data_IF_221728448605
#
_entry.id   IF_221728448605
#
_cell.length_a   1.000
_cell.length_b   1.000
_cell.length_c   1.000
_cell.angle_alpha   90.00
_cell.angle_beta   90.00
_cell.angle_gamma   90.00
#
_symmetry.space_group_name_H-M   'P 1'
#
loop_
_entity.id
_entity.type
_entity.pdbx_description
1 polymer ?
#
# COMPACT_ATOMS: atom_id res chain seq x y z
N UNK A 1 -1.19 -12.51 14.55
CA UNK A 1 -1.24 -14.35 13.77
C UNK A 1 -2.54 -14.15 12.95
N UNK A 2 -3.89 -14.08 13.53
CA UNK A 2 -4.97 -13.56 12.64
C UNK A 2 -4.88 -12.79 11.37
N UNK A 3 -4.63 -12.04 11.15
CA UNK A 3 -4.70 -11.38 10.12
C UNK A 3 -3.39 -11.92 9.14
N UNK A 4 -2.64 -12.34 9.24
CA UNK A 4 -1.46 -13.30 8.46
C UNK A 4 -2.23 -14.90 7.71
N UNK A 5 -3.12 -15.66 8.32
CA UNK A 5 -3.99 -16.91 8.05
C UNK A 5 -5.40 -16.14 6.87
N UNK A 6 -5.43 -14.89 7.40
CA UNK A 6 -6.50 -14.42 6.52
C UNK A 6 -5.87 -14.18 5.32
N UNK A 7 -4.62 -13.12 4.87
CA UNK A 7 -4.05 -13.24 4.14
C UNK A 7 -3.50 -14.40 3.21
N UNK A 8 -3.26 -14.90 3.90
CA UNK A 8 -2.71 -16.46 3.10
C UNK A 8 -3.43 -17.30 2.83
N UNK A 9 -4.89 -17.19 2.98
CA UNK A 9 -5.86 -17.43 2.91
C UNK A 9 -6.32 -16.76 1.61
N UNK A 10 -6.75 -15.95 1.38
CA UNK A 10 -7.13 -14.82 0.19
C UNK A 10 -5.85 -15.41 -0.93
N UNK A 11 -4.46 -14.98 -0.66
CA UNK A 11 -3.52 -15.70 -1.89
C UNK A 11 -3.64 -16.90 -2.18
N UNK A 12 -4.15 -18.02 -1.52
CA UNK A 12 -4.15 -19.13 -1.80
C UNK A 12 -5.51 -18.98 -2.55
N UNK A 13 -6.80 -18.67 -2.50
CA UNK A 13 -8.13 -18.77 -2.87
C UNK A 13 -8.24 -18.16 -4.36
N UNK A 14 -7.27 -16.84 -4.37
CA UNK A 14 -6.88 -15.82 -5.77
C UNK A 14 -6.28 -16.18 -6.44
N UNK A 15 -5.11 -17.74 -6.53
CA UNK A 15 -4.16 -18.13 -6.69
C UNK A 15 -3.17 -17.03 -7.02
N UNK A 16 -3.00 -16.00 -5.80
CA UNK A 16 -1.59 -15.29 -5.80
C UNK A 16 -0.54 -16.08 -6.07
N UNK A 17 -0.31 -17.13 -4.91
CA UNK A 17 0.42 -17.78 -5.12
C UNK A 17 1.40 -18.45 -6.10
N UNK A 18 0.46 -18.28 -7.50
CA UNK A 18 1.10 -18.91 -8.71
C UNK A 18 1.70 -18.26 -9.11
N UNK A 19 2.07 -16.96 -8.53
CA UNK A 19 2.57 -15.71 -8.96
C UNK A 19 4.05 -15.49 -8.56
N UNK A 20 4.39 -16.71 -7.28
CA UNK A 20 5.75 -16.11 -6.52
C UNK A 20 5.94 -17.03 -5.93
N UNK A 21 7.03 -17.30 -6.06
CA UNK A 21 8.35 -18.74 -5.46
C UNK A 21 8.28 -18.21 -3.98
N UNK A 22 7.98 -17.34 -3.40
CA UNK A 22 7.92 -17.02 -2.08
C UNK A 22 6.84 -15.91 -1.47
N UNK A 23 6.23 -16.03 -0.57
CA UNK A 23 5.62 -15.23 -0.05
C UNK A 23 5.75 -15.00 1.82
N UNK A 24 6.36 -13.40 2.19
CA UNK A 24 6.40 -12.94 3.38
C UNK A 24 5.85 -12.34 4.00
N UNK A 25 5.37 -12.66 5.02
CA UNK A 25 4.97 -11.71 6.12
C UNK A 25 5.62 -10.83 7.18
N UNK A 26 5.87 -9.58 6.54
CA UNK A 26 6.88 -8.43 7.39
C UNK A 26 6.43 -7.90 8.25
N UNK A 27 6.31 -7.79 9.59
CA UNK A 27 5.75 -7.68 10.76
C UNK A 27 7.16 -6.07 12.07
N UNK A 28 6.26 -5.20 12.24
CA UNK A 28 7.24 -4.23 12.99
C UNK A 28 6.27 -3.97 14.24
N UNK A 29 6.86 -3.34 15.27
CA UNK A 29 6.05 -2.58 16.22
C UNK A 29 5.22 -1.32 15.79
N UNK A 30 4.08 -1.98 15.14
CA UNK A 30 3.37 -0.83 14.97
C UNK A 30 2.02 -0.35 15.74
N UNK A 31 2.19 -1.31 17.25
CA UNK A 31 1.08 -0.84 17.77
C UNK A 31 -0.39 -1.58 17.64
N UNK A 32 -1.51 -1.28 18.45
CA UNK A 32 -2.73 -1.78 17.84
C UNK A 32 -3.50 -0.91 18.04
N UNK A 33 -3.30 0.25 19.33
CA UNK A 33 -4.55 1.21 19.68
C UNK A 33 -4.14 2.43 18.56
N UNK A 34 -5.64 2.94 18.24
CA UNK A 34 -6.03 3.74 17.67
C UNK A 34 -5.72 5.57 18.47
N UNK A 35 -5.73 4.85 19.89
CA UNK A 35 -5.50 6.39 20.33
C UNK A 35 -4.20 6.45 20.86
N UNK A 36 -3.46 5.54 20.43
CA UNK A 36 -1.64 5.97 20.20
C UNK A 36 -1.28 5.95 19.08
N UNK A 37 -1.31 6.74 18.19
CA UNK A 37 -1.02 6.97 17.02
C UNK A 37 0.46 7.48 16.78
N UNK A 38 0.92 8.17 17.58
CA UNK A 38 2.12 9.25 18.00
C UNK A 38 3.43 8.14 17.80
N UNK A 39 3.31 7.28 18.56
CA UNK A 39 3.95 6.56 18.63
C UNK A 39 4.58 5.71 18.02
N UNK A 40 3.96 4.91 17.13
CA UNK A 40 3.59 3.86 15.80
C UNK A 40 4.13 4.45 14.56
N UNK A 41 4.04 6.31 14.53
CA UNK A 41 4.22 7.00 13.52
C UNK A 41 5.53 7.36 13.55
N UNK A 42 6.47 7.73 15.33
CA UNK A 42 7.22 7.86 15.10
C UNK A 42 8.26 6.55 14.84
N UNK A 43 7.65 5.33 15.49
CA UNK A 43 8.49 4.10 15.23
C UNK A 43 8.50 4.08 13.60
N UNK A 44 7.71 4.64 12.69
CA UNK A 44 8.18 4.01 11.14
C UNK A 44 9.38 4.61 10.62
N UNK A 45 9.76 6.08 10.82
CA UNK A 45 11.10 6.63 10.95
C UNK A 45 12.01 5.45 11.21
N UNK A 46 11.87 4.95 12.32
CA UNK A 46 12.76 3.81 12.97
C UNK A 46 12.87 2.38 11.87
N UNK A 47 11.79 2.16 11.51
CA UNK A 47 11.67 0.57 10.53
C UNK A 47 11.84 0.52 9.28
N UNK A 48 11.78 1.95 8.85
CA UNK A 48 11.94 2.35 7.06
C UNK A 48 13.39 1.63 6.96
N UNK A 49 14.47 2.42 7.94
CA UNK A 49 15.51 1.83 7.53
C UNK A 49 16.23 -0.29 7.50
N UNK A 50 14.93 -0.27 8.61
CA UNK A 50 15.17 -1.93 8.88
C UNK A 50 14.48 -2.40 7.51
N UNK A 51 13.55 -2.06 6.79
CA UNK A 51 13.27 -2.79 5.81
C UNK A 51 13.97 -2.71 4.84
N UNK A 52 14.40 -1.45 4.34
CA UNK A 52 15.81 -0.98 3.49
C UNK A 52 16.48 -1.94 3.45
N UNK A 53 17.23 -2.45 4.68
CA UNK A 53 18.52 -3.85 4.55
C UNK A 53 17.97 -4.64 4.09
N UNK A 54 16.55 -5.05 4.67
CA UNK A 54 16.37 -6.42 4.50
C UNK A 54 15.86 -6.44 2.68
N UNK A 55 15.23 -5.92 1.94
CA UNK A 55 14.99 -5.59 0.95
C UNK A 55 16.72 -5.23 0.00
N UNK A 56 17.59 -4.98 0.68
CA UNK A 56 18.56 -4.68 0.28
C UNK A 56 19.83 -5.62 0.19
N UNK A 57 19.43 -7.08 1.02
CA UNK A 57 20.26 -8.10 1.25
C UNK A 57 19.30 -9.24 0.66
N UNK A 58 18.08 -9.27 0.02
CA UNK A 58 16.91 -9.81 -1.03
C UNK A 58 17.28 -9.54 -2.68
N UNK A 59 17.84 -8.74 -2.83
CA UNK A 59 17.47 -8.01 -4.11
C UNK A 59 18.12 -8.56 -5.08
N UNK A 60 20.06 -9.06 -4.53
CA UNK A 60 20.92 -9.84 -5.41
C UNK A 60 20.29 -11.20 -5.57
N UNK A 61 19.29 -11.74 -4.83
CA UNK A 61 18.98 -13.10 -5.10
C UNK A 61 17.49 -12.71 -5.83
N UNK A 62 16.46 -12.62 -5.80
CA UNK A 62 15.25 -12.12 -6.28
C UNK A 62 15.80 -11.30 -7.79
N UNK A 63 14.55 -11.74 -8.61
CA UNK A 63 14.50 -11.71 -9.70
C UNK A 63 13.44 -10.27 -9.92
N UNK A 64 12.75 -9.99 -8.90
CA UNK A 64 11.08 -9.22 -8.84
C UNK A 64 10.79 -8.95 -7.14
N UNK A 65 10.26 -8.13 -6.75
CA UNK A 65 9.44 -8.05 -5.61
C UNK A 65 8.74 -6.65 -5.74
N UNK A 66 7.12 -7.36 -5.18
CA UNK A 66 6.21 -7.08 -5.22
C UNK A 66 5.64 -6.74 -3.37
N UNK A 67 4.99 -5.77 -3.05
CA UNK A 67 4.74 -5.45 -2.03
C UNK A 67 3.42 -5.13 -1.73
N UNK A 68 2.83 -5.36 -0.32
CA UNK A 68 1.68 -5.08 -0.53
C UNK A 68 1.49 -4.93 0.96
N UNK A 69 0.99 -3.42 1.24
CA UNK A 69 0.97 -2.51 3.14
C UNK A 69 -0.44 -2.20 2.76
N UNK A 70 -0.84 -2.26 4.59
CA UNK A 70 -2.13 -1.75 4.83
C UNK A 70 -1.35 -0.28 5.85
N UNK A 71 -2.78 0.34 5.55
CA UNK A 71 -2.56 1.41 6.46
C UNK A 71 -1.49 1.87 7.03
N UNK A 72 -0.87 2.32 8.22
CA UNK A 72 0.46 2.98 8.59
C UNK A 72 1.74 2.04 7.42
N UNK A 73 1.58 0.76 7.38
CA UNK A 73 2.73 0.08 6.52
C UNK A 73 2.95 1.09 5.27
N UNK A 74 2.34 1.89 4.82
CA UNK A 74 2.50 2.84 3.66
C UNK A 74 3.83 3.27 3.74
N UNK A 75 3.72 3.70 5.29
CA UNK A 75 4.87 4.73 5.57
C UNK A 75 6.48 4.10 5.90
N UNK A 76 6.07 2.88 5.72
CA UNK A 76 7.44 2.41 6.13
C UNK A 76 8.08 2.14 5.02
N UNK A 77 7.15 1.44 4.03
CA UNK A 77 7.57 1.05 2.60
C UNK A 77 7.69 2.30 2.20
N UNK A 78 7.64 3.47 1.70
CA UNK A 78 7.30 4.86 0.96
C UNK A 78 8.92 5.32 1.54
N UNK A 79 9.08 5.40 3.30
CA UNK A 79 10.56 5.69 3.40
C UNK A 79 11.69 4.90 3.39
N UNK A 80 11.40 3.67 3.17
CA UNK A 80 12.33 2.28 2.58
C UNK A 80 12.68 2.47 0.84
N UNK A 81 11.51 3.19 -0.24
CA UNK A 81 11.65 3.84 -1.60
C UNK A 81 12.50 4.63 -1.45
N UNK A 82 12.32 5.35 -0.99
CA UNK A 82 13.22 6.70 -0.75
C UNK A 82 14.70 6.30 -0.77
N UNK A 83 15.24 5.23 -0.33
CA UNK A 83 16.75 5.10 -0.76
C UNK A 83 16.99 4.40 -1.85
N UNK A 84 18.82 5.04 -2.39
CA UNK A 84 18.64 4.62 -2.92
C UNK A 84 19.08 2.71 -3.50
N UNK A 85 18.89 2.38 -4.77
CA UNK A 85 18.76 0.72 -5.50
C UNK A 85 17.71 -0.10 -4.73
N UNK A 86 16.71 0.68 -3.80
CA UNK A 86 15.67 0.06 -3.36
C UNK A 86 14.62 0.15 -5.07
N UNK A 87 14.32 -0.72 -4.98
CA UNK A 87 13.29 -0.91 -6.65
C UNK A 87 12.14 -2.02 -6.34
N UNK A 88 10.95 -1.55 -6.53
CA UNK A 88 10.13 -3.07 -6.53
C UNK A 88 8.81 -3.53 -7.82
N UNK A 89 8.48 -4.19 -8.17
CA UNK A 89 7.89 -4.38 -9.12
C UNK A 89 6.24 -3.42 -9.09
N UNK A 90 5.64 -3.88 -8.20
CA UNK A 90 4.52 -3.53 -7.33
C UNK A 90 4.52 -3.03 -6.08
N UNK A 91 3.70 -1.74 -5.62
CA UNK A 91 3.04 -1.26 -4.81
C UNK A 91 2.04 -1.49 -4.61
N UNK A 92 0.59 -2.52 -3.61
CA UNK A 92 0.00 -2.62 -3.89
C UNK A 92 -0.91 -1.82 -2.10
N UNK A 93 -0.84 -0.45 -2.31
CA UNK A 93 -0.95 0.56 -1.11
C UNK A 93 -2.41 0.37 -0.83
N UNK A 94 -2.59 -0.63 0.38
CA UNK A 94 -4.50 -0.41 0.80
C UNK A 94 -4.63 0.58 2.22
N UNK A 95 -5.55 1.29 2.15
CA UNK A 95 -5.97 2.57 3.28
C UNK A 95 -4.64 2.89 3.72
N UNK A 96 -3.59 3.33 2.88
CA UNK A 96 -2.54 4.29 3.30
C UNK A 96 -2.94 5.26 4.62
N UNK A 97 -2.28 4.74 5.63
CA UNK A 97 -2.83 5.97 6.71
C UNK A 97 -1.02 7.34 6.12
N UNK A 98 -1.10 7.91 5.22
CA UNK A 98 -0.40 9.38 4.83
C UNK A 98 -0.94 10.40 4.58
N UNK A 99 -0.82 11.21 4.10
CA UNK A 99 -1.51 12.54 3.82
C UNK A 99 -1.95 12.31 2.71
N UNK A 100 -3.19 13.10 1.73
CA UNK A 100 -3.37 12.81 0.56
C UNK A 100 -3.03 12.74 -0.62
N UNK A 101 -2.40 14.21 -0.03
CA UNK A 101 -1.07 15.06 -1.09
C UNK A 101 0.64 13.83 -1.34
N UNK A 102 0.53 13.20 -0.48
CA UNK A 102 1.61 12.51 -0.08
C UNK A 102 2.82 11.94 -1.55
N UNK A 103 2.28 11.57 -2.36
CA UNK A 103 3.04 10.90 -3.82
C UNK A 103 2.72 12.45 -4.93
N UNK A 104 2.24 13.37 -4.36
CA UNK A 104 2.03 14.36 -5.50
C UNK A 104 3.60 15.47 -5.66
N UNK A 105 3.05 16.21 -6.67
CA UNK A 105 4.86 16.45 -6.77
C UNK A 105 5.14 17.79 -5.64
N UNK A 106 6.37 17.73 -5.31
CA UNK A 106 6.83 18.56 -4.17
C UNK A 106 6.36 17.72 -3.00
N UNK A 107 5.86 16.60 -2.78
CA UNK A 107 5.27 16.00 -1.49
C UNK A 107 6.33 14.99 -0.97
N UNK A 108 6.28 14.62 0.15
CA UNK A 108 7.22 14.34 0.85
C UNK A 108 7.72 12.28 0.26
N UNK A 109 6.50 11.70 -0.31
CA UNK A 109 6.92 10.22 -1.03
C UNK A 109 6.65 10.47 -2.13
N UNK A 110 6.70 11.67 -2.76
CA UNK A 110 6.61 11.80 -4.79
C UNK A 110 7.52 10.87 -5.06
N UNK A 111 8.80 10.74 -4.72
CA UNK A 111 10.02 10.35 -5.63
C UNK A 111 10.15 8.80 -5.15
N UNK A 112 8.98 8.35 -3.89
CA UNK A 112 9.11 6.92 -3.49
C UNK A 112 8.37 6.01 -4.54
N UNK A 113 7.54 6.82 -5.86
CA UNK A 113 6.81 6.77 -6.61
C UNK A 113 8.41 5.77 -7.81
N UNK A 114 9.02 6.59 -8.22
CA UNK A 114 10.49 6.03 -8.96
C UNK A 114 11.08 4.83 -8.67
N UNK A 115 10.70 4.30 -7.28
CA UNK A 115 11.19 3.36 -7.18
C UNK A 115 10.42 1.72 -7.31
N UNK A 116 9.22 2.30 -7.72
CA UNK A 116 7.96 1.24 -8.12
C UNK A 116 7.81 1.43 -9.89
N UNK A 117 7.85 0.07 -10.41
CA UNK A 117 7.14 0.10 -11.63
C UNK A 117 5.91 0.80 -11.77
N UNK A 118 4.71 -0.26 -10.91
CA UNK A 118 3.56 0.44 -10.76
C UNK A 118 3.06 0.89 -9.05
N UNK A 119 2.49 2.00 -8.55
CA UNK A 119 1.88 1.88 -7.28
C UNK A 119 0.24 2.01 -7.37
N UNK A 120 -0.33 1.02 -6.72
CA UNK A 120 -1.74 1.11 -6.79
C UNK A 120 -1.77 1.45 -5.26
N UNK A 121 -2.57 2.49 -5.64
CA UNK A 121 -3.35 2.98 -3.99
C UNK A 121 -4.83 2.71 -4.07
N UNK A 122 -5.08 2.14 -3.41
CA UNK A 122 -6.90 1.27 -2.87
C UNK A 122 -6.99 2.11 -1.68
N UNK A 123 -8.41 3.09 -1.93
CA UNK A 123 -8.95 3.88 -1.60
C UNK A 123 -10.35 3.50 -1.25
N UNK A 124 -11.02 4.07 0.26
CA UNK A 124 -12.50 3.89 0.15
C UNK A 124 -13.41 5.16 1.16
N UNK A 125 -13.90 6.03 0.96
CA UNK A 125 -14.73 6.53 1.50
C UNK A 125 -15.51 6.22 3.07
N UNK A 126 -15.23 4.87 2.65
CA UNK A 126 -16.35 3.84 3.65
C UNK A 126 -15.30 4.10 5.04
N UNK A 127 -13.79 4.39 5.25
CA UNK A 127 -13.19 3.70 5.91
C UNK A 127 -13.57 5.37 7.26
N UNK A 128 -14.08 4.47 7.91
CA UNK A 128 -14.27 5.72 9.27
C UNK A 128 -13.24 5.80 10.26
N UNK A 129 -12.21 4.40 10.01
CA UNK A 129 -10.70 4.99 11.10
C UNK A 129 -9.88 6.19 10.09
N UNK A 130 -9.48 6.18 8.99
CA UNK A 130 -9.16 7.13 8.50
C UNK A 130 -9.98 8.84 8.29
N UNK A 131 -10.97 8.34 8.29
CA UNK A 131 -12.13 9.72 8.33
C UNK A 131 -11.89 10.10 9.44
N UNK A 132 -11.92 9.92 10.46
CA UNK A 132 -12.26 10.26 11.82
C UNK A 132 -10.48 10.32 12.63
N UNK A 133 -10.05 9.14 12.85
CA UNK A 133 -9.41 9.01 13.52
C UNK A 133 -7.56 9.55 12.93
N UNK A 134 -7.10 9.52 11.62
CA UNK A 134 -6.14 10.35 11.05
C UNK A 134 -6.79 11.66 10.82
N UNK A 135 -7.97 11.73 10.47
CA UNK A 135 -7.92 13.32 10.04
C UNK A 135 -8.46 14.04 11.68
N UNK A 136 -8.42 13.82 12.70
CA UNK A 136 -8.49 14.11 14.00
C UNK A 136 -7.01 14.52 14.57
N UNK A 137 -5.93 13.30 14.38
CA UNK A 137 -5.07 13.51 14.95
C UNK A 137 -3.93 14.23 13.98
N UNK A 138 -3.60 14.21 12.50
CA UNK A 138 -2.93 14.91 11.49
C UNK A 138 -3.75 16.38 11.17
N UNK A 139 -5.01 16.46 10.95
CA UNK A 139 -5.26 17.56 10.76
C UNK A 139 -5.96 17.39 9.36
N UNK A 140 -5.63 16.82 8.59
CA UNK A 140 -5.53 16.16 7.10
C UNK A 140 -6.39 14.86 6.45
N UNK A 141 -6.47 14.93 5.29
CA UNK A 141 -7.10 13.72 4.61
C UNK A 141 -5.79 12.69 4.17
N UNK A 142 -6.06 11.22 4.76
CA UNK A 142 -5.58 10.02 4.44
C UNK A 142 -5.61 9.64 2.92
N UNK A 143 -4.45 9.13 2.53
CA UNK A 143 -4.52 9.20 1.14
C UNK A 143 -5.53 7.60 0.87
N UNK A 144 -5.09 6.87 2.24
CA UNK A 144 -6.33 5.39 2.01
C UNK A 144 -7.82 5.88 2.23
N UNK A 145 -8.02 6.60 2.20
CA UNK A 145 -9.76 7.42 2.42
C UNK A 145 -10.07 8.21 1.24
N UNK A 146 -9.18 9.09 0.66
CA UNK A 146 -9.76 9.69 -0.25
C UNK A 146 -9.04 9.55 -1.36
N UNK A 147 -8.14 9.08 -1.85
CA UNK A 147 -6.92 8.81 -2.74
C UNK A 147 -6.54 10.08 -2.77
N UNK A 148 -5.62 10.56 -3.64
CA UNK A 148 -4.75 11.85 -3.60
C UNK A 148 -5.70 12.99 -4.02
N UNK A 149 -5.05 14.32 -3.51
CA UNK A 149 -5.82 15.73 -3.76
C UNK A 149 -5.75 15.67 -4.83
N UNK A 150 -4.60 16.21 -5.90
CA UNK A 150 -4.75 16.17 -7.11
C UNK A 150 -3.86 15.05 -7.77
N UNK A 151 -4.72 14.18 -7.98
CA UNK A 151 -4.82 13.49 -8.86
C UNK A 151 -3.63 13.54 -9.98
N UNK A 152 -3.34 14.55 -10.63
CA UNK A 152 -2.47 14.51 -11.74
C UNK A 152 -1.40 15.10 -11.27
N UNK A 153 -0.98 15.59 -10.56
CA UNK A 153 0.32 16.15 -9.64
C UNK A 153 1.12 14.46 -8.99
N UNK A 154 0.07 13.37 -9.24
CA UNK A 154 1.05 12.08 -9.28
C UNK A 154 1.57 11.44 -10.43
N UNK A 155 2.97 11.06 -10.23
CA UNK A 155 3.48 9.92 -11.46
C UNK A 155 2.68 9.12 -12.36
N UNK A 156 2.39 8.91 -13.45
CA UNK A 156 1.67 8.01 -14.49
C UNK A 156 1.61 6.97 -13.97
N UNK A 157 2.74 5.76 -13.38
CA UNK A 157 2.80 4.62 -12.49
C UNK A 157 2.31 4.61 -11.48
N UNK A 158 1.50 5.75 -10.66
CA UNK A 158 0.60 6.08 -9.63
C UNK A 158 -0.98 5.75 -10.36
N UNK A 159 -1.68 4.66 -9.50
CA UNK A 159 -2.56 4.15 -10.05
C UNK A 159 -3.75 3.60 -8.98
N UNK A 160 -4.74 4.71 -9.08
CA UNK A 160 -5.95 5.02 -7.99
C UNK A 160 -7.19 3.99 -8.97
N UNK A 161 -7.41 3.46 -7.43
CA UNK A 161 -8.19 2.10 -7.32
C UNK A 161 -9.32 2.74 -6.15
N UNK A 162 -10.67 2.93 -6.95
CA UNK A 162 -11.80 3.79 -5.77
C UNK A 162 -12.21 1.94 -5.22
N UNK A 163 -12.83 1.68 -4.15
CA UNK A 163 -12.70 0.69 -3.28
C UNK A 163 -14.17 1.03 -2.93
N UNK A 164 -14.70 2.12 -2.95
CA UNK A 164 -16.21 2.10 -2.00
C UNK A 164 -17.09 1.62 -2.32
N UNK A 165 -17.30 0.96 -3.41
CA UNK A 165 -18.35 -0.21 -3.47
C UNK A 165 -18.13 -1.29 -2.64
N UNK A 166 -17.01 -2.35 -2.95
CA UNK A 166 -16.47 -3.03 -2.15
C UNK A 166 -15.91 -3.27 -0.38
N UNK A 167 -15.85 -2.00 -0.22
CA UNK A 167 -14.70 -1.94 0.79
C UNK A 167 -15.43 -0.41 1.96
N UNK A 168 -15.99 -1.33 3.12
CA UNK A 168 -17.23 -0.61 3.86
C UNK A 168 -16.36 -0.50 5.50
N UNK A 169 -15.40 -0.51 5.54
CA UNK A 169 -14.20 -0.68 7.00
C UNK A 169 -12.81 -0.56 6.95
N UNK A 170 -11.94 0.26 7.69
CA UNK A 170 -10.75 -0.15 7.28
C UNK A 170 -9.57 -1.41 7.23
N UNK A 171 -10.01 -2.55 7.88
CA UNK A 171 -9.62 -3.27 7.47
C UNK A 171 -10.09 -4.39 6.88
N UNK A 172 -11.32 -3.86 6.00
CA UNK A 172 -11.98 -4.76 5.23
C UNK A 172 -11.19 -4.53 3.65
N UNK A 173 -9.94 -4.72 3.34
CA UNK A 173 -9.36 -4.98 2.37
C UNK A 173 -8.66 -6.25 2.20
N UNK A 174 -7.95 -6.98 3.12
CA UNK A 174 -7.68 -8.14 3.62
C UNK A 174 -8.92 -9.81 3.53
N UNK A 175 -10.05 -9.41 3.04
CA UNK A 175 -11.34 -10.03 3.06
C UNK A 175 -11.63 -10.48 1.77
N UNK A 176 -11.42 -8.83 0.65
CA UNK A 176 -12.36 -8.51 -0.25
C UNK A 176 -11.81 -8.84 -1.65
N UNK A 177 -12.67 -10.26 -1.51
CA UNK A 177 -12.37 -10.45 -3.22
C UNK A 177 -11.95 -9.76 -4.07
N UNK A 178 -12.75 -8.95 -4.81
CA UNK A 178 -12.93 -7.99 -5.84
C UNK A 178 -11.36 -7.20 -5.85
N UNK A 179 -10.68 -6.91 -4.56
CA UNK A 179 -9.33 -6.82 -4.75
C UNK A 179 -8.34 -7.66 -4.62
N UNK A 180 -8.51 -8.78 -4.62
CA UNK A 180 -7.45 -10.01 -4.56
C UNK A 180 -7.63 -10.28 -6.00
N UNK A 181 -8.87 -10.39 -6.91
CA UNK A 181 -9.12 -10.39 -8.30
C UNK A 181 -8.05 -9.30 -9.17
N UNK A 182 -8.69 -8.23 -8.91
CA UNK A 182 -7.88 -6.41 -9.16
C UNK A 182 -6.25 -7.10 -9.48
N UNK A 183 -5.85 -7.73 -8.23
CA UNK A 183 -4.23 -7.69 -7.63
C UNK A 183 -3.90 -8.78 -8.83
N UNK A 184 -4.73 -10.14 -8.71
CA UNK A 184 -4.49 -10.70 -9.70
C UNK A 184 -4.05 -10.28 -11.30
N UNK A 185 -5.44 -9.92 -11.40
CA UNK A 185 -5.87 -9.32 -13.14
C UNK A 185 -4.41 -8.17 -13.15
N UNK A 186 -3.67 -7.43 -12.52
CA UNK A 186 -2.96 -6.64 -12.43
C UNK A 186 -1.30 -7.49 -12.46
N UNK A 187 -1.58 -8.52 -11.75
CA UNK A 187 -0.22 -9.71 -12.25
C UNK A 187 -0.10 -10.70 -13.60
N UNK A 188 -1.09 -10.92 -14.18
CA UNK A 188 -1.32 -11.40 -15.02
C UNK A 188 -1.09 -10.49 -16.53
N UNK A 189 -1.29 -9.09 -16.32
CA UNK A 189 -0.84 -8.13 -17.35
C UNK A 189 0.67 -7.99 -17.44
N UNK A 190 1.26 -7.75 -18.86
CA UNK A 190 2.54 -7.91 -19.25
C UNK A 190 2.91 -6.11 -18.97
N UNK A 191 2.38 -5.51 -19.17
CA UNK A 191 2.31 -4.20 -18.81
C UNK A 191 1.29 -3.21 -17.73
N UNK A 192 1.72 -3.47 -16.77
CA UNK A 192 0.47 -3.19 -15.85
C UNK A 192 0.40 -1.32 -15.56
N UNK A 193 1.41 -0.74 -16.08
CA UNK A 193 1.50 0.33 -16.12
C UNK A 193 0.61 1.24 -17.17
N UNK A 194 0.43 0.69 -18.44
CA UNK A 194 -0.94 0.82 -19.12
C UNK A 194 -2.20 0.51 -18.87
N UNK A 195 -2.26 0.23 -17.09
CA UNK A 195 -3.95 0.34 -16.56
C UNK A 195 -4.58 1.74 -16.31
N UNK A 196 -5.58 1.91 -16.70
CA UNK A 196 -6.06 3.20 -16.37
C UNK A 196 -5.46 3.87 -15.05
N UNK A 197 -5.19 5.27 -15.37
CA UNK A 197 -5.01 6.03 -14.04
C UNK A 197 -5.86 6.15 -12.95
N UNK A 198 -7.47 5.63 -13.34
CA UNK A 198 -8.05 5.79 -12.63
C UNK A 198 -8.92 4.48 -12.13
N UNK A 199 -9.32 3.74 -11.81
CA UNK A 199 -10.19 2.45 -11.47
C UNK A 199 -10.96 1.99 -10.75
N UNK A 200 -12.67 2.13 -10.74
CA UNK A 200 -13.59 1.44 -9.90
C UNK A 200 -13.59 0.47 -9.77
N UNK A 201 -13.24 -0.19 -8.67
CA UNK A 201 -13.81 -1.38 -8.19
C UNK A 201 -15.70 -1.64 -8.12
N UNK A 202 -16.08 -2.88 -8.70
CA UNK A 202 -17.44 -3.56 -8.53
C UNK A 202 -17.51 -4.63 -7.91
N UNK A 203 -18.45 -5.11 -7.32
CA UNK A 203 -18.93 -6.43 -6.65
C UNK A 203 -18.95 -7.85 -7.70
#
# INVERSE_FOLDING_TARGET
MRAYAILETQITTHFLSTHYDLVVGYTWPGGDDVFDYDAPKARTSLVGPRLTRLISQMSPIISSLDVMTHSMGAHVIFKALQQPGIRIRHHFATASAVDNEALEQGERYHHSSNACDVNFVFHSKNDAVLRFGYRTLEWDRALGHSGPENPAGTRDNVKIINCKRVIHRHGGYKYSGPVFQFIQSALNEANPGQLPKFTQLND
#
